data_IF_842359379616
#
_entry.id   IF_842359379616
#
_cell.length_a   1.000
_cell.length_b   1.000
_cell.length_c   1.000
_cell.angle_alpha   90.00
_cell.angle_beta   90.00
_cell.angle_gamma   90.00
#
_symmetry.space_group_name_H-M   'P 1'
#
loop_
_entity.id
_entity.type
_entity.pdbx_description
1 polymer ?
#
# COMPACT_ATOMS: atom_id res chain seq x y z
N UNK A 1 16.14 21.03 -22.41
CA UNK A 1 15.74 20.19 -21.98
C UNK A 1 14.24 20.63 -22.22
N UNK A 2 13.41 19.62 -22.84
CA UNK A 2 11.99 19.65 -22.53
C UNK A 2 11.68 19.20 -21.20
N UNK A 3 10.38 19.51 -20.68
CA UNK A 3 9.72 19.18 -19.76
C UNK A 3 9.43 18.26 -19.65
N UNK A 4 9.35 17.08 -20.56
CA UNK A 4 8.79 15.56 -20.73
C UNK A 4 10.04 14.86 -20.61
N UNK A 5 11.25 15.01 -20.88
CA UNK A 5 12.65 14.89 -21.17
C UNK A 5 13.23 14.34 -19.53
N UNK A 6 12.47 16.00 -18.56
CA UNK A 6 12.91 15.76 -17.40
C UNK A 6 11.90 14.40 -16.13
N UNK A 7 10.80 14.50 -16.79
CA UNK A 7 9.75 13.53 -16.10
C UNK A 7 10.66 12.21 -16.52
N UNK A 8 11.14 11.82 -17.28
CA UNK A 8 11.57 10.50 -18.11
C UNK A 8 12.93 10.15 -17.19
N UNK A 9 13.51 11.40 -17.36
CA UNK A 9 14.88 11.43 -16.38
C UNK A 9 14.58 10.35 -15.07
N UNK A 10 13.40 11.59 -14.45
CA UNK A 10 13.57 11.56 -13.27
C UNK A 10 12.50 10.08 -12.66
N UNK A 11 12.32 9.41 -13.66
CA UNK A 11 11.53 8.00 -13.77
C UNK A 11 12.19 7.19 -14.03
N UNK A 12 13.49 7.12 -14.40
CA UNK A 12 14.62 6.61 -14.83
C UNK A 12 15.92 6.70 -13.64
N UNK A 13 15.99 7.79 -12.61
CA UNK A 13 16.98 7.50 -11.44
C UNK A 13 16.43 6.90 -10.42
N UNK A 14 14.46 7.44 -10.18
CA UNK A 14 13.71 6.57 -9.23
C UNK A 14 13.82 5.50 -9.48
N UNK A 15 13.92 4.67 -10.39
CA UNK A 15 13.90 3.18 -10.86
C UNK A 15 15.35 2.93 -11.05
N UNK A 16 16.35 3.24 -10.87
CA UNK A 16 18.11 2.78 -10.87
C UNK A 16 18.12 2.87 -9.40
N UNK A 17 17.47 3.30 -8.72
CA UNK A 17 17.57 3.59 -6.88
C UNK A 17 16.91 2.18 -6.57
N UNK A 18 15.79 2.55 -6.85
CA UNK A 18 14.55 1.07 -6.28
C UNK A 18 15.80 -0.28 -6.55
N UNK A 19 16.10 -0.06 -7.74
CA UNK A 19 16.88 -1.52 -8.31
C UNK A 19 18.20 -1.72 -7.57
N UNK A 20 18.91 -0.29 -6.63
CA UNK A 20 20.07 -0.15 -6.16
C UNK A 20 19.49 -1.03 -4.59
N UNK A 21 18.35 -0.52 -4.40
CA UNK A 21 17.80 -1.00 -2.61
C UNK A 21 17.61 -2.34 -2.49
N UNK A 22 17.15 -2.65 -3.86
CA UNK A 22 16.73 -4.21 -3.51
C UNK A 22 18.02 -4.78 -3.72
N UNK A 23 18.63 -5.12 -5.00
CA UNK A 23 19.97 -5.58 -5.31
C UNK A 23 20.88 -5.84 -4.92
N UNK A 24 21.62 -4.85 -4.39
CA UNK A 24 22.54 -4.18 -3.72
C UNK A 24 22.64 -5.47 -2.58
N UNK A 25 24.45 -5.64 -2.27
CA UNK A 25 24.72 -5.82 -0.81
C UNK A 25 24.74 -4.54 -0.18
N UNK A 26 23.95 -4.69 0.88
CA UNK A 26 24.03 -3.29 1.60
C UNK A 26 25.13 -3.24 2.48
N UNK A 27 26.16 -2.45 2.59
CA UNK A 27 27.52 -2.58 3.27
C UNK A 27 27.01 -2.25 4.65
N UNK A 28 28.31 -2.91 5.34
CA UNK A 28 27.89 -2.83 6.82
C UNK A 28 27.65 -2.08 7.76
N UNK A 29 28.32 -0.52 7.46
CA UNK A 29 27.68 0.50 7.56
C UNK A 29 26.36 1.01 7.97
N UNK A 30 25.70 0.62 6.58
CA UNK A 30 24.49 0.90 6.37
C UNK A 30 23.55 -0.01 7.07
N UNK A 31 23.83 -1.33 7.29
CA UNK A 31 23.05 -2.29 7.69
C UNK A 31 22.91 -1.66 9.71
N UNK A 32 24.17 -1.52 10.29
CA UNK A 32 24.81 -0.55 11.30
C UNK A 32 23.67 0.41 11.62
N UNK A 33 22.83 1.28 10.53
CA UNK A 33 22.55 2.62 10.88
C UNK A 33 20.78 2.62 10.42
N UNK A 34 20.60 1.60 9.36
CA UNK A 34 19.43 1.14 8.51
C UNK A 34 18.95 0.02 9.09
N UNK A 35 17.72 -0.73 9.03
CA UNK A 35 17.38 -2.25 8.96
C UNK A 35 18.15 -2.84 7.88
N UNK A 36 18.10 -4.16 8.73
CA UNK A 36 18.68 -5.50 8.16
C UNK A 36 18.48 -5.76 6.56
N UNK A 37 18.97 -6.01 6.17
CA UNK A 37 18.71 -6.31 4.51
C UNK A 37 17.33 -7.28 4.55
N UNK A 38 17.63 -8.28 5.87
CA UNK A 38 16.52 -9.51 6.20
C UNK A 38 15.39 -9.05 6.23
N UNK A 39 15.36 -7.84 7.31
CA UNK A 39 14.21 -7.33 7.82
C UNK A 39 13.47 -5.97 6.62
N UNK A 40 14.53 -5.32 5.54
CA UNK A 40 13.73 -5.34 5.21
C UNK A 40 12.91 -5.55 3.84
N UNK A 41 13.58 -6.92 3.50
CA UNK A 41 12.62 -7.71 2.26
C UNK A 41 11.25 -8.30 3.23
N UNK A 42 11.44 -8.51 4.53
CA UNK A 42 10.51 -8.65 5.94
C UNK A 42 9.53 -8.09 5.54
N UNK A 43 9.78 -6.31 5.71
CA UNK A 43 8.85 -5.49 5.83
C UNK A 43 7.87 -5.09 3.89
N UNK A 44 8.78 -5.53 3.23
CA UNK A 44 7.92 -5.42 1.95
C UNK A 44 7.02 -6.37 2.11
N UNK A 45 7.31 -7.77 2.24
CA UNK A 45 6.58 -8.87 2.53
C UNK A 45 5.33 -8.62 3.29
N UNK A 46 5.49 -8.00 4.29
CA UNK A 46 4.22 -7.60 5.40
C UNK A 46 3.20 -6.61 4.93
N UNK A 47 4.05 -5.51 4.00
CA UNK A 47 3.17 -4.76 3.56
C UNK A 47 2.39 -5.15 2.69
N UNK A 48 2.85 -5.77 1.40
CA UNK A 48 1.81 -6.45 0.46
C UNK A 48 1.24 -7.07 1.11
N UNK A 49 1.02 -7.66 2.21
CA UNK A 49 0.17 -8.50 3.04
C UNK A 49 -0.51 -7.77 3.23
N UNK A 50 -0.54 -6.59 3.81
CA UNK A 50 -1.32 -5.77 4.64
C UNK A 50 -2.07 -5.08 3.52
N UNK A 51 -1.24 -4.74 2.51
CA UNK A 51 -1.92 -3.85 0.96
C UNK A 51 -2.93 -5.22 0.62
N UNK A 52 -2.50 -5.93 0.18
CA UNK A 52 -3.62 -7.10 -0.02
C UNK A 52 -4.95 -7.60 0.66
N UNK A 53 -4.87 -7.62 2.01
CA UNK A 53 -6.15 -7.64 3.16
C UNK A 53 -6.57 -6.38 2.59
N UNK A 54 -6.38 -5.17 2.53
CA UNK A 54 -7.14 -3.85 2.70
C UNK A 54 -7.55 -3.81 0.92
N UNK A 55 -6.66 -3.95 0.09
CA UNK A 55 -7.65 -4.29 -1.52
C UNK A 55 -8.75 -5.72 -1.40
N UNK A 56 -8.43 -6.60 -0.29
CA UNK A 56 -9.68 -7.43 -0.50
C UNK A 56 -11.22 -7.08 0.24
N UNK A 57 -10.86 -6.31 1.22
CA UNK A 57 -11.54 -5.53 1.92
C UNK A 57 -12.78 -4.64 0.96
N UNK A 58 -11.69 -3.85 0.77
CA UNK A 58 -12.21 -2.83 -0.52
C UNK A 58 -12.92 -2.89 -1.91
N UNK A 59 -12.20 -4.35 -2.36
CA UNK A 59 -12.53 -4.95 -3.65
C UNK A 59 -14.03 -5.84 -3.54
N UNK A 60 -13.99 -6.54 -1.90
CA UNK A 60 -15.62 -7.14 -1.80
C UNK A 60 -16.40 -5.77 -1.19
N UNK A 61 -16.30 -4.21 -0.73
CA UNK A 61 -17.09 -3.45 -0.42
C UNK A 61 -17.40 -3.37 -1.98
N UNK A 62 -16.54 -3.00 -2.91
CA UNK A 62 -16.92 -2.77 -3.93
C UNK A 62 -17.77 -3.37 -5.10
N UNK A 63 -17.59 -4.62 -4.67
CA UNK A 63 -18.57 -6.21 -5.71
C UNK A 63 -19.98 -5.52 -4.85
N UNK A 64 -20.25 -5.66 -3.22
CA UNK A 64 -21.49 -5.66 -2.65
C UNK A 64 -22.49 -4.56 -3.46
N UNK A 65 -21.84 -3.17 -3.22
CA UNK A 65 -22.48 -2.02 -3.97
C UNK A 65 -22.60 -2.03 -5.42
N UNK A 66 -21.13 -2.60 -6.44
CA UNK A 66 -21.67 -2.83 -7.55
C UNK A 66 -22.37 -3.85 -8.40
N UNK A 67 -22.59 -4.97 -7.18
CA UNK A 67 -24.06 -5.71 -7.55
C UNK A 67 -25.16 -5.70 -7.02
N UNK A 68 -25.79 -4.70 -5.76
CA UNK A 68 -26.80 -4.59 -5.28
C UNK A 68 -27.62 -3.42 -6.45
N UNK A 69 -28.67 -3.87 -6.68
CA UNK A 69 -29.40 -2.89 -7.45
C UNK A 69 -29.90 -1.87 -6.14
N UNK A 70 -29.95 -1.95 -4.47
CA UNK A 70 -30.86 -1.10 -3.63
C UNK A 70 -29.61 -1.49 -2.67
N UNK A 71 -29.19 -0.20 -2.36
CA UNK A 71 -28.16 0.24 -1.24
C UNK A 71 -29.12 0.68 -0.21
N UNK A 72 -28.99 -0.51 1.10
CA UNK A 72 -29.83 -0.35 2.20
C UNK A 72 -28.99 0.39 3.31
N UNK A 73 -29.42 1.74 3.34
CA UNK A 73 -29.51 2.27 4.38
C UNK A 73 -29.28 2.84 5.62
N UNK A 74 -30.51 1.60 6.09
CA UNK A 74 -30.52 1.29 7.31
C UNK A 74 -29.59 0.51 8.09
N UNK A 75 -28.38 0.01 7.66
CA UNK A 75 -27.34 -0.43 8.53
C UNK A 75 -26.53 0.82 9.18
N UNK A 76 -26.53 1.93 8.93
CA UNK A 76 -26.42 3.51 9.19
C UNK A 76 -26.76 4.18 10.52
N UNK A 77 -28.30 4.03 10.75
CA UNK A 77 -29.13 4.13 11.52
C UNK A 77 -29.02 3.36 12.65
N UNK A 78 -29.05 1.83 12.02
CA UNK A 78 -28.86 0.61 13.43
C UNK A 78 -27.59 0.88 14.30
N UNK A 79 -26.07 1.47 13.41
CA UNK A 79 -25.23 1.29 13.99
C UNK A 79 -25.46 2.67 15.16
N UNK A 80 -25.98 3.97 14.77
CA UNK A 80 -26.10 4.47 15.52
C UNK A 80 -27.17 4.75 16.75
N UNK A 81 -28.02 4.06 16.44
CA UNK A 81 -28.70 3.44 17.32
C UNK A 81 -28.38 2.85 18.38
N UNK A 82 -27.20 1.58 17.84
CA UNK A 82 -26.45 1.17 18.90
C UNK A 82 -25.46 1.70 19.53
N UNK A 83 -24.86 2.50 19.16
CA UNK A 83 -23.94 3.69 19.64
C UNK A 83 -24.34 4.32 20.79
N UNK A 84 -26.03 4.67 20.75
CA UNK A 84 -26.82 5.11 21.60
C UNK A 84 -27.43 4.55 22.93
N UNK A 85 -27.51 3.18 22.41
CA UNK A 85 -28.33 2.72 23.35
C UNK A 85 -27.53 1.18 24.20
N UNK A 86 -25.78 1.87 23.73
CA UNK A 86 -24.83 0.91 24.36
C UNK A 86 -23.98 1.99 25.06
#
# INVERSE_FOLDING_TARGET
>A
MTPGQAWGLVGLLVAAVIAWLVFAVWPDWLNAILISKKAFVSAILNGITLAGLYFLVASGFTLIFGLMRNVNLAHGSLYLLGAYIG
#
